data_IF_154629292239
#
_entry.id   IF_154629292239
#
_cell.length_a   1.000
_cell.length_b   1.000
_cell.length_c   1.000
_cell.angle_alpha   90.00
_cell.angle_beta   90.00
_cell.angle_gamma   90.00
#
_symmetry.space_group_name_H-M   'P 1'
#
loop_
_entity.id
_entity.type
_entity.pdbx_description
1 polymer ?
#
# COMPACT_ATOMS: atom_id res chain seq x y z
N UNK A 1 0.47 -41.91 12.11
CA UNK A 1 -0.19 -42.08 10.76
C UNK A 1 -0.21 -40.54 9.98
N UNK A 2 0.30 -40.36 9.21
CA UNK A 2 0.22 -38.60 8.97
C UNK A 2 -0.95 -38.62 7.79
N UNK A 3 -2.13 -37.98 7.46
CA UNK A 3 -2.83 -38.25 6.61
C UNK A 3 -1.87 -37.38 5.43
N UNK A 4 -2.74 -37.17 4.08
CA UNK A 4 -2.27 -36.41 3.07
C UNK A 4 -3.02 -34.90 2.91
N UNK A 5 -2.19 -33.94 3.08
CA UNK A 5 -2.37 -32.68 2.89
C UNK A 5 -3.51 -32.15 1.64
N UNK A 6 -5.03 -32.37 2.13
CA UNK A 6 -5.57 -31.85 1.25
C UNK A 6 -4.64 -30.93 -0.23
N UNK A 7 -5.59 -31.28 -1.36
CA UNK A 7 -4.90 -30.87 -2.31
C UNK A 7 -5.39 -30.08 -3.12
N UNK A 8 -4.78 -28.87 -3.21
CA UNK A 8 -4.79 -27.19 -2.92
C UNK A 8 -5.17 -26.83 -4.60
N UNK A 9 -6.50 -27.35 -5.07
CA UNK A 9 -6.70 -27.22 -6.64
C UNK A 9 -8.39 -26.77 -6.80
N UNK A 10 -9.31 -26.89 -5.91
CA UNK A 10 -10.32 -26.63 -5.78
C UNK A 10 -11.33 -25.09 -5.51
N UNK A 11 -9.90 -23.81 -5.99
CA UNK A 11 -10.35 -22.81 -5.71
C UNK A 11 -11.43 -22.54 -7.22
N UNK A 12 -12.20 -22.30 -7.32
CA UNK A 12 -13.21 -21.61 -8.26
C UNK A 12 -12.43 -20.67 -9.70
N UNK A 13 -12.61 -21.29 -10.82
CA UNK A 13 -12.23 -20.57 -11.74
C UNK A 13 -12.13 -18.40 -11.46
N UNK A 14 -11.08 -18.07 -11.28
CA UNK A 14 -11.07 -16.73 -11.56
C UNK A 14 -11.88 -15.79 -12.86
N UNK A 15 -12.65 -15.45 -12.19
CA UNK A 15 -13.67 -14.77 -13.38
C UNK A 15 -12.97 -14.17 -14.36
N UNK A 16 -13.39 -13.68 -15.49
CA UNK A 16 -12.30 -13.16 -16.55
C UNK A 16 -11.95 -11.67 -16.06
N UNK A 17 -10.51 -11.81 -16.18
CA UNK A 17 -9.78 -11.09 -15.62
C UNK A 17 -9.59 -9.86 -16.53
N UNK A 18 -10.91 -9.27 -17.22
CA UNK A 18 -11.09 -7.77 -17.68
C UNK A 18 -12.06 -6.92 -17.09
N UNK A 19 -11.54 -7.26 -15.33
CA UNK A 19 -11.61 -6.40 -13.89
C UNK A 19 -11.29 -4.91 -14.23
N UNK A 20 -12.11 -4.10 -12.95
CA UNK A 20 -11.50 -2.85 -12.84
C UNK A 20 -9.68 -2.54 -12.46
N UNK A 21 -8.97 -3.76 -11.95
CA UNK A 21 -8.18 -3.89 -11.41
C UNK A 21 -6.85 -4.67 -11.56
N UNK A 22 -5.99 -4.56 -12.50
CA UNK A 22 -4.76 -5.89 -13.42
C UNK A 22 -3.82 -6.27 -12.20
N UNK A 23 -3.54 -5.29 -10.79
CA UNK A 23 -3.17 -6.67 -9.50
C UNK A 23 -3.28 -5.74 -8.31
N UNK A 24 -2.54 -6.13 -7.44
CA UNK A 24 -2.48 -4.99 -6.35
C UNK A 24 -1.06 -4.19 -6.96
N UNK A 25 -1.11 -3.14 -6.50
CA UNK A 25 0.07 -2.58 -6.14
C UNK A 25 0.68 -2.08 -5.14
N UNK A 26 0.36 -1.83 -3.79
CA UNK A 26 0.54 -1.83 -2.21
C UNK A 26 -0.95 -1.99 -1.29
N UNK A 27 0.15 -2.64 -0.12
CA UNK A 27 -1.09 -2.67 1.12
C UNK A 27 -0.31 -0.97 2.05
N UNK A 28 -1.20 -0.01 2.37
CA UNK A 28 -0.70 1.06 3.31
C UNK A 28 -1.01 0.30 4.45
N UNK A 29 0.06 -0.12 5.51
CA UNK A 29 0.16 0.14 7.01
C UNK A 29 0.32 1.24 7.82
N UNK A 30 -0.58 1.72 8.37
CA UNK A 30 -0.36 2.70 9.38
C UNK A 30 -0.22 2.44 10.73
N UNK A 31 0.82 3.54 11.14
CA UNK A 31 1.27 3.30 12.96
C UNK A 31 1.00 5.11 13.40
N UNK A 32 0.91 5.21 14.48
CA UNK A 32 1.09 6.10 15.45
C UNK A 32 2.82 6.86 14.93
N UNK A 33 3.62 5.55 15.30
CA UNK A 33 5.00 6.35 15.01
C UNK A 33 5.67 5.61 14.21
N UNK A 34 6.19 6.28 12.96
CA UNK A 34 6.91 5.57 11.71
C UNK A 34 8.17 4.76 12.19
N UNK A 35 9.35 5.13 12.90
CA UNK A 35 10.21 4.69 13.21
C UNK A 35 10.17 3.07 14.00
N UNK A 36 9.38 3.35 14.99
CA UNK A 36 8.76 1.79 15.78
C UNK A 36 8.02 0.86 14.42
N UNK A 37 7.23 1.90 14.35
CA UNK A 37 6.57 0.60 12.85
C UNK A 37 7.70 0.07 12.08
N UNK A 38 8.40 0.98 11.80
CA UNK A 38 9.55 0.52 10.70
C UNK A 38 10.87 -0.44 11.45
N UNK A 39 10.98 -0.42 12.57
CA UNK A 39 11.36 -1.57 13.62
C UNK A 39 10.60 -2.81 13.83
N UNK A 40 9.57 -2.88 13.48
CA UNK A 40 8.70 -3.91 13.66
C UNK A 40 8.87 -4.66 12.29
N UNK A 41 8.69 -4.27 11.18
CA UNK A 41 9.09 -4.52 9.73
C UNK A 41 10.42 -5.38 9.65
N UNK A 42 10.86 -4.36 10.39
CA UNK A 42 12.97 -4.88 9.83
C UNK A 42 13.10 -6.23 10.86
N UNK A 43 12.18 -6.04 12.22
CA UNK A 43 12.39 -7.01 12.81
C UNK A 43 12.13 -8.93 12.08
N UNK A 44 11.17 -8.60 11.32
CA UNK A 44 10.43 -9.31 10.41
C UNK A 44 11.21 -10.04 9.30
N UNK A 45 12.13 -9.12 8.84
CA UNK A 45 13.31 -9.45 7.66
C UNK A 45 13.14 -8.85 6.87
N UNK A 46 12.35 -7.77 7.02
CA UNK A 46 12.19 -6.68 5.55
C UNK A 46 13.05 -5.52 5.21
N UNK A 47 13.84 -5.39 4.39
CA UNK A 47 14.26 -4.12 3.98
C UNK A 47 13.23 -3.01 3.55
N UNK A 48 13.73 -1.87 4.35
CA UNK A 48 12.79 -0.66 4.01
C UNK A 48 14.12 0.50 3.64
N UNK A 49 13.03 1.16 2.85
CA UNK A 49 13.66 2.23 2.05
C UNK A 49 13.80 3.48 2.73
N UNK A 50 14.72 4.14 2.95
CA UNK A 50 14.86 5.67 3.18
C UNK A 50 13.25 6.44 3.68
N UNK A 51 13.28 7.14 4.73
CA UNK A 51 12.38 7.70 4.81
C UNK A 51 11.79 8.64 3.86
N UNK A 52 10.71 9.30 3.07
CA UNK A 52 10.49 10.19 2.27
C UNK A 52 9.01 10.51 3.24
N UNK A 53 9.10 12.09 2.74
CA UNK A 53 7.72 13.02 3.14
C UNK A 53 6.88 12.87 1.62
N UNK A 54 5.53 12.56 2.12
CA UNK A 54 4.70 13.17 0.85
C UNK A 54 4.47 14.60 0.71
N UNK A 55 3.62 14.68 -0.09
CA UNK A 55 3.71 16.21 -0.95
C UNK A 55 2.89 16.89 0.60
N UNK A 56 3.89 18.08 0.94
CA UNK A 56 3.67 18.93 1.91
C UNK A 56 3.83 18.67 3.37
N UNK A 57 4.64 17.44 3.29
CA UNK A 57 5.50 17.10 4.57
C UNK A 57 4.96 16.57 5.81
N UNK A 58 3.69 16.53 5.25
CA UNK A 58 2.80 16.16 6.83
C UNK A 58 2.17 14.76 7.37
N UNK A 59 2.81 13.97 6.21
CA UNK A 59 2.85 12.27 6.69
C UNK A 59 4.30 11.92 5.87
N UNK A 60 4.94 10.66 6.47
CA UNK A 60 5.81 9.94 5.90
C UNK A 60 5.69 8.82 5.93
N UNK A 61 6.41 7.92 4.70
CA UNK A 61 6.14 6.71 4.88
C UNK A 61 8.12 5.92 4.37
N UNK A 62 7.98 5.09 4.82
CA UNK A 62 8.81 3.74 4.85
C UNK A 62 8.44 2.67 3.82
N UNK A 63 8.85 1.79 2.74
CA UNK A 63 8.46 0.86 2.04
C UNK A 63 9.80 0.13 2.19
N UNK A 64 8.84 -1.19 2.06
CA UNK A 64 9.57 -2.79 1.85
C UNK A 64 8.70 -3.08 0.65
N UNK A 65 9.44 -3.21 -0.33
CA UNK A 65 9.69 -3.69 -2.04
C UNK A 65 9.56 -4.73 -1.85
N UNK A 66 8.38 -5.74 -2.17
CA UNK A 66 8.27 -7.57 -2.84
C UNK A 66 8.83 -7.76 -3.92
N UNK A 67 9.68 -8.92 -3.80
CA UNK A 67 9.79 -9.13 -4.96
C UNK A 67 8.77 -10.00 -6.18
N UNK A 68 7.30 -9.42 -5.50
CA UNK A 68 6.57 -10.28 -6.69
C UNK A 68 6.04 -8.68 -7.75
N UNK A 69 6.63 -7.78 -7.47
CA UNK A 69 6.25 -6.26 -7.62
C UNK A 69 5.24 -5.86 -6.82
N UNK A 70 4.76 -5.15 -6.47
CA UNK A 70 3.97 -4.24 -5.43
C UNK A 70 5.36 -3.93 -3.81
N UNK A 71 4.52 -3.49 -2.86
CA UNK A 71 5.18 -3.22 -1.91
C UNK A 71 4.16 -3.23 -0.55
N UNK A 72 4.96 -2.72 0.69
CA UNK A 72 4.37 -2.67 1.74
C UNK A 72 4.34 -1.19 2.12
N UNK A 73 3.27 -0.51 2.11
CA UNK A 73 3.57 0.88 2.96
C UNK A 73 3.45 1.39 4.12
N UNK A 74 4.48 1.51 4.78
CA UNK A 74 4.09 1.92 6.33
C UNK A 74 4.52 3.66 6.16
N UNK A 75 3.62 3.91 7.01
CA UNK A 75 2.88 4.98 6.88
C UNK A 75 2.69 5.79 8.77
N UNK A 76 3.21 6.92 8.60
CA UNK A 76 2.86 7.62 10.11
C UNK A 76 2.82 9.15 9.75
N UNK A 77 1.93 9.76 10.74
CA UNK A 77 1.92 11.69 10.59
C UNK A 77 3.60 11.85 10.91
N UNK A 78 4.33 12.88 10.60
CA UNK A 78 5.11 13.07 11.05
C UNK A 78 4.82 14.54 12.23
N UNK A 79 5.96 14.46 13.19
CA UNK A 79 6.44 15.65 13.96
C UNK A 79 5.83 16.97 13.62
N UNK A 80 4.68 17.31 14.21
CA UNK A 80 4.34 19.14 13.53
C UNK A 80 3.20 18.58 12.79
N UNK A 81 3.36 17.31 11.68
CA UNK A 81 2.24 17.55 11.06
C UNK A 81 1.05 17.42 11.01
N UNK A 82 -0.34 16.92 10.56
CA UNK A 82 -1.41 16.74 10.39
C UNK A 82 -2.19 16.06 9.44
N UNK A 83 -2.63 14.71 9.84
CA UNK A 83 -3.85 14.01 8.56
C UNK A 83 -5.09 13.63 9.25
N UNK A 84 -6.03 13.96 9.27
CA UNK A 84 -7.68 13.58 9.79
C UNK A 84 -7.79 12.22 9.05
N UNK A 85 -7.23 11.96 8.18
CA UNK A 85 -7.63 10.71 7.64
C UNK A 85 -6.95 9.49 8.76
N UNK A 86 -5.34 9.33 8.28
CA UNK A 86 -5.10 8.65 9.56
C UNK A 86 -5.12 8.71 10.52
N UNK A 87 -5.06 10.19 11.43
CA UNK A 87 -5.55 10.44 13.40
C UNK A 87 -7.08 9.71 13.34
N UNK A 88 -8.06 10.05 12.65
CA UNK A 88 -9.25 9.19 12.69
C UNK A 88 -9.25 7.47 12.44
N UNK A 89 -8.35 6.95 11.87
CA UNK A 89 -8.17 5.97 11.88
C UNK A 89 -7.43 4.92 13.04
N UNK A 90 -6.23 6.46 13.35
CA UNK A 90 -5.35 5.34 14.59
C UNK A 90 -5.93 5.77 15.97
N UNK A 91 -7.13 6.25 15.82
CA UNK A 91 -8.34 6.50 17.26
C UNK A 91 -8.93 5.29 16.99
N UNK A 92 -8.82 4.49 16.16
CA UNK A 92 -9.08 3.01 16.58
C UNK A 92 -8.03 1.80 16.55
N UNK A 93 -7.44 1.80 15.65
CA UNK A 93 -6.35 0.94 15.51
C UNK A 93 -5.22 1.65 14.54
N UNK A 94 -4.46 0.42 14.83
CA UNK A 94 -3.16 0.48 13.93
C UNK A 94 -2.96 -0.57 13.40
N UNK A 95 -2.21 -0.51 11.55
CA UNK A 95 -2.18 -1.96 10.69
C UNK A 95 -2.77 -1.44 9.44
N UNK A 96 -3.43 -2.20 8.67
CA UNK A 96 -3.71 -1.89 7.52
C UNK A 96 -4.93 -1.23 6.97
N UNK A 97 -4.26 -0.21 6.53
CA UNK A 97 -5.60 0.63 6.40
C UNK A 97 -5.68 0.96 4.64
N UNK A 98 -4.91 0.75 3.64
CA UNK A 98 -4.70 1.09 2.38
C UNK A 98 -4.62 0.14 1.35
N UNK A 99 -5.64 -0.48 0.80
CA UNK A 99 -5.53 -1.16 -0.60
C UNK A 99 -5.06 -0.61 -1.81
N UNK A 100 -4.33 -0.39 -2.28
CA UNK A 100 -3.82 -0.03 -3.81
C UNK A 100 -3.74 -0.82 -4.97
N UNK A 101 -4.95 -0.94 -5.46
CA UNK A 101 -4.59 -1.41 -6.86
C UNK A 101 -4.44 -1.08 -7.78
N UNK A 102 -3.51 -2.02 -9.08
CA UNK A 102 -3.34 -1.21 -10.22
C UNK A 102 -4.11 -1.15 -11.64
N UNK A 103 -4.49 -0.04 -12.09
CA UNK A 103 -5.16 0.18 -13.22
C UNK A 103 -4.71 1.04 -14.38
N UNK A 104 -4.52 -0.24 -16.06
CA UNK A 104 -3.76 0.38 -16.86
C UNK A 104 -4.96 1.99 -17.14
N UNK A 105 -6.10 2.36 -16.78
CA UNK A 105 -6.79 3.55 -17.06
C UNK A 105 -7.56 3.92 -16.03
N UNK A 106 -6.89 4.93 -15.30
CA UNK A 106 -7.85 5.51 -13.86
C UNK A 106 -9.24 6.24 -14.00
N UNK A 107 -9.03 6.76 -15.11
CA UNK A 107 -10.34 7.74 -15.96
C UNK A 107 -11.22 6.63 -16.14
N UNK A 108 -11.42 5.59 -16.79
CA UNK A 108 -12.29 4.88 -17.18
C UNK A 108 -12.91 3.76 -16.08
N UNK A 109 -11.48 3.44 -15.34
CA UNK A 109 -12.00 2.59 -14.05
C UNK A 109 -12.94 3.07 -13.09
N UNK A 110 -12.73 5.00 -12.91
CA UNK A 110 -13.45 6.13 -12.21
C UNK A 110 -15.02 5.94 -12.75
N UNK A 111 -14.81 6.04 -14.34
CA UNK A 111 -16.35 5.53 -14.63
C UNK A 111 -17.54 4.91 -14.44
N UNK A 112 -16.44 3.78 -14.55
CA UNK A 112 -16.99 2.39 -14.80
C UNK A 112 -17.54 2.18 -13.02
N UNK A 113 -16.99 2.39 -11.86
CA UNK A 113 -17.30 2.40 -10.61
C UNK A 113 -18.38 2.97 -10.72
N UNK A 114 -18.51 4.55 -10.51
CA UNK A 114 -19.29 5.36 -10.74
C UNK A 114 -20.79 5.06 -11.61
N UNK A 115 -20.97 3.98 -12.74
CA UNK A 115 -21.72 3.29 -13.37
C UNK A 115 -22.20 1.97 -12.62
N UNK A 116 -21.91 1.49 -11.84
CA UNK A 116 -22.24 0.61 -10.84
C UNK A 116 -22.63 1.39 -9.46
N UNK A 117 -22.59 2.43 -9.43
CA UNK A 117 -23.06 3.09 -7.78
C UNK A 117 -21.89 2.94 -6.38
N UNK A 118 -21.15 3.04 -7.35
CA UNK A 118 -19.73 2.98 -6.50
C UNK A 118 -19.45 4.72 -5.98
N UNK A 119 -19.39 5.16 -4.97
CA UNK A 119 -19.03 6.74 -4.87
C UNK A 119 -17.06 6.65 -4.84
N UNK A 120 -16.69 7.37 -5.83
CA UNK A 120 -15.34 7.10 -5.84
C UNK A 120 -14.78 9.23 -6.18
N UNK A 121 -13.52 9.03 -5.73
CA UNK A 121 -13.50 10.62 -6.32
C UNK A 121 -12.56 10.24 -7.53
N UNK A 122 -12.69 11.80 -7.90
CA UNK A 122 -11.92 12.06 -9.18
C UNK A 122 -10.12 11.39 -9.28
N UNK A 123 -9.90 10.90 -10.13
CA UNK A 123 -8.13 10.46 -10.13
C UNK A 123 -7.24 11.76 -9.76
N UNK A 124 -6.46 11.43 -8.64
CA UNK A 124 -5.64 12.68 -8.45
C UNK A 124 -4.06 12.31 -8.87
N UNK A 125 -3.60 13.25 -9.80
CA UNK A 125 -2.25 13.08 -10.27
C UNK A 125 -1.18 13.58 -9.02
N UNK A 126 -0.67 12.55 -8.96
CA UNK A 126 0.40 12.50 -7.54
C UNK A 126 1.81 12.15 -8.43
N UNK A 127 3.00 12.76 -8.03
CA UNK A 127 4.21 13.13 -8.20
C UNK A 127 5.00 12.38 -6.73
N UNK A 128 5.75 11.46 -7.05
CA UNK A 128 6.76 11.52 -5.99
C UNK A 128 8.00 11.48 -6.69
N UNK A 129 8.79 11.90 -5.80
CA UNK A 129 10.50 12.90 -6.57
C UNK A 129 11.27 11.20 -5.50
N UNK A 130 11.49 10.48 -6.44
CA UNK A 130 12.33 9.25 -6.04
C UNK A 130 13.36 10.22 -5.59
N UNK A 131 14.07 10.62 -4.41
CA UNK A 131 15.37 10.55 -4.13
C UNK A 131 16.46 9.92 -4.79
N UNK A 132 17.34 9.87 -5.35
CA UNK A 132 18.35 9.59 -6.33
C UNK A 132 18.65 7.96 -5.51
N UNK A 133 18.21 7.21 -5.64
CA UNK A 133 18.38 5.77 -4.85
C UNK A 133 20.29 5.56 -4.77
N UNK A 134 21.04 5.82 -3.93
CA UNK A 134 22.00 5.93 -3.26
C UNK A 134 22.65 4.40 -4.19
N UNK A 135 23.78 4.88 -5.23
CA UNK A 135 24.36 3.73 -6.07
C UNK A 135 24.77 2.54 -5.18
N UNK A 136 25.30 2.76 -4.00
CA UNK A 136 25.59 1.63 -2.91
C UNK A 136 24.11 0.88 -2.04
N UNK A 137 23.30 1.74 -2.40
CA UNK A 137 22.06 0.40 -1.89
C UNK A 137 22.18 -0.07 -3.03
N UNK A 138 22.50 -1.87 -2.50
CA UNK A 138 21.91 -2.96 -3.20
C UNK A 138 20.58 -2.79 -3.23
N UNK A 139 19.62 -3.49 -4.68
CA UNK A 139 18.23 -3.38 -4.56
C UNK A 139 17.75 -5.11 -4.18
#
# INVERSE_FOLDING_TARGET
>A
MSGPAPAGDDLPPIPDRTGLAAGLDHVGVVGPDLDALAATFAAFGFRLTPQAAHAGGRTGNRCAMLRSGGYLELMAVLPGGHSATLERFLAHHAGAHTLALETPDAAATVARLRGAGVAVSDPIATERRAEAADPASPL
#
